data_IF_738669929593
#
_entry.id   IF_738669929593
#
_cell.length_a   1.000
_cell.length_b   1.000
_cell.length_c   1.000
_cell.angle_alpha   90.00
_cell.angle_beta   90.00
_cell.angle_gamma   90.00
#
_symmetry.space_group_name_H-M   'P 1'
#
loop_
_entity.id
_entity.type
_entity.pdbx_description
1 polymer ?
#
# COMPACT_ATOMS: atom_id res chain seq x y z
N UNK A 1 -8.01 32.47 -58.63
CA UNK A 1 -8.59 32.43 -57.37
C UNK A 1 -9.75 32.93 -57.76
N UNK A 2 -11.20 31.94 -57.85
CA UNK A 2 -12.42 31.76 -57.84
C UNK A 2 -12.86 32.31 -56.09
N UNK A 3 -13.99 33.02 -56.13
CA UNK A 3 -14.31 33.53 -55.10
C UNK A 3 -14.75 32.36 -54.03
N UNK A 4 -14.99 30.94 -54.85
CA UNK A 4 -15.53 29.69 -54.10
C UNK A 4 -14.31 28.94 -53.65
N UNK A 5 -13.07 28.87 -54.15
CA UNK A 5 -12.12 28.68 -53.94
C UNK A 5 -11.46 29.54 -52.43
N UNK A 6 -11.47 30.81 -52.69
CA UNK A 6 -10.89 31.45 -51.43
C UNK A 6 -11.90 31.43 -50.36
N UNK A 7 -13.77 31.31 -50.15
CA UNK A 7 -14.03 30.50 -49.38
C UNK A 7 -13.92 29.36 -48.93
N UNK A 8 -13.59 28.29 -49.47
CA UNK A 8 -13.50 26.76 -49.12
C UNK A 8 -11.84 26.97 -48.29
N UNK A 9 -11.12 27.37 -49.21
CA UNK A 9 -9.56 27.91 -48.19
C UNK A 9 -9.80 28.38 -46.93
N UNK A 10 -10.54 29.59 -46.89
CA UNK A 10 -10.65 29.97 -44.99
C UNK A 10 -11.50 28.64 -44.10
N UNK A 11 -12.52 28.46 -44.77
CA UNK A 11 -13.13 27.49 -43.78
C UNK A 11 -12.03 25.99 -43.62
N UNK A 12 -11.76 25.68 -44.54
CA UNK A 12 -10.39 24.52 -44.39
C UNK A 12 -9.75 25.10 -43.11
N UNK A 13 -9.21 26.32 -43.07
CA UNK A 13 -8.27 26.79 -42.54
C UNK A 13 -9.04 26.76 -40.84
N UNK A 14 -9.58 27.15 -41.15
CA UNK A 14 -10.56 28.05 -39.42
C UNK A 14 -10.74 26.25 -38.79
N UNK A 15 -11.20 25.56 -39.86
CA UNK A 15 -11.95 23.90 -39.20
C UNK A 15 -10.34 23.43 -38.72
N UNK A 16 -9.35 23.31 -39.44
CA UNK A 16 -8.28 22.98 -38.89
C UNK A 16 -7.31 23.28 -37.87
N UNK A 17 -7.72 25.17 -37.69
CA UNK A 17 -6.69 25.43 -36.10
C UNK A 17 -7.73 24.98 -35.17
N UNK A 18 -9.12 25.14 -35.37
CA UNK A 18 -10.41 24.60 -34.35
C UNK A 18 -10.00 23.44 -34.14
N UNK A 19 -9.69 21.98 -34.65
CA UNK A 19 -9.26 20.69 -34.68
C UNK A 19 -8.22 20.64 -33.43
N UNK A 20 -7.05 21.68 -34.00
CA UNK A 20 -6.10 21.91 -33.39
C UNK A 20 -5.52 22.62 -32.20
N UNK A 21 -6.43 23.59 -32.02
CA UNK A 21 -6.89 24.03 -30.23
C UNK A 21 -7.51 23.13 -29.78
N UNK A 22 -8.61 22.19 -30.40
CA UNK A 22 -9.12 21.28 -29.49
C UNK A 22 -8.55 20.29 -28.39
N UNK A 23 -7.29 19.37 -29.32
CA UNK A 23 -6.02 18.64 -29.38
C UNK A 23 -5.53 19.64 -27.90
N UNK A 24 -4.88 20.50 -28.33
CA UNK A 24 -4.26 21.18 -27.41
C UNK A 24 -4.80 21.32 -26.02
N UNK A 25 -6.12 22.05 -26.17
CA UNK A 25 -6.96 21.98 -24.80
C UNK A 25 -7.04 20.89 -23.99
N UNK A 26 -7.38 19.70 -24.45
CA UNK A 26 -7.68 18.27 -24.06
C UNK A 26 -6.29 17.98 -23.57
N UNK A 27 -4.73 17.96 -24.19
CA UNK A 27 -3.67 17.94 -24.06
C UNK A 27 -3.29 18.51 -22.37
N UNK A 28 -3.64 19.60 -22.19
CA UNK A 28 -3.44 20.31 -21.17
C UNK A 28 -4.49 19.99 -19.64
N UNK A 29 -5.46 19.65 -20.25
CA UNK A 29 -6.45 19.42 -19.44
C UNK A 29 -5.85 17.76 -18.73
N UNK A 30 -5.64 16.76 -20.06
CA UNK A 30 -4.69 15.49 -19.21
C UNK A 30 -3.67 15.54 -18.32
N UNK A 31 -2.88 16.66 -18.26
CA UNK A 31 -1.63 16.95 -18.06
C UNK A 31 -1.99 17.48 -16.75
N UNK A 32 -2.93 17.91 -16.38
CA UNK A 32 -3.71 18.86 -15.51
C UNK A 32 -3.89 17.43 -14.28
N UNK A 33 -5.13 16.92 -15.22
CA UNK A 33 -5.51 15.70 -14.16
C UNK A 33 -4.52 14.82 -13.72
N UNK A 34 -3.19 14.38 -14.88
CA UNK A 34 -2.28 13.29 -13.63
C UNK A 34 -1.36 13.93 -13.11
N UNK A 35 -1.29 15.13 -13.01
CA UNK A 35 -0.79 15.92 -11.87
C UNK A 35 -1.26 15.56 -10.69
N UNK A 36 -2.91 15.97 -10.49
CA UNK A 36 -3.51 15.70 -9.61
C UNK A 36 -4.04 14.27 -9.25
N UNK A 37 -3.92 13.37 -9.79
CA UNK A 37 -4.02 12.18 -9.07
C UNK A 37 -2.30 11.87 -9.06
N UNK A 38 -1.22 12.01 -9.45
CA UNK A 38 0.01 11.53 -8.44
C UNK A 38 -0.29 12.73 -7.15
N UNK A 39 -0.63 14.08 -6.82
CA UNK A 39 -0.73 14.31 -5.80
C UNK A 39 -1.36 14.21 -4.57
N UNK A 40 -2.79 13.56 -4.91
CA UNK A 40 -3.41 12.77 -4.49
C UNK A 40 -2.92 10.98 -4.11
N UNK A 41 -2.26 10.34 -4.52
CA UNK A 41 -1.30 9.12 -4.81
C UNK A 41 -0.35 9.19 -4.04
N UNK A 42 0.36 10.40 -3.16
CA UNK A 42 1.55 10.61 -2.19
C UNK A 42 0.64 10.78 -1.33
N UNK A 43 -0.66 11.86 -1.13
CA UNK A 43 -1.09 12.18 -0.18
C UNK A 43 -1.47 10.54 0.91
N UNK A 44 -2.15 9.78 0.16
CA UNK A 44 -2.71 8.45 0.69
C UNK A 44 -1.53 7.74 1.15
N UNK A 45 -0.56 7.54 0.11
CA UNK A 45 0.47 7.10 0.82
C UNK A 45 1.49 7.17 1.56
N UNK A 46 1.57 8.64 2.10
CA UNK A 46 1.97 9.44 3.58
C UNK A 46 1.01 8.99 4.39
N UNK A 47 -0.22 9.01 4.02
CA UNK A 47 -0.99 8.34 5.68
C UNK A 47 -0.92 6.89 5.86
N UNK A 48 -1.65 6.53 4.59
CA UNK A 48 -0.96 4.90 4.85
C UNK A 48 0.44 4.67 5.81
N UNK A 49 1.40 5.59 5.21
CA UNK A 49 3.00 4.73 6.15
C UNK A 49 2.65 5.24 7.53
N UNK A 50 2.25 6.68 7.69
CA UNK A 50 2.05 6.99 9.24
C UNK A 50 0.88 6.14 9.82
N UNK A 51 0.07 5.59 9.11
CA UNK A 51 -0.89 4.68 10.21
C UNK A 51 -0.08 3.05 10.23
N UNK A 52 0.43 2.97 9.46
CA UNK A 52 1.37 1.88 9.78
C UNK A 52 2.56 1.83 10.60
N UNK A 53 3.19 2.96 10.95
CA UNK A 53 4.04 3.02 11.77
C UNK A 53 3.51 3.30 13.18
N UNK A 54 2.39 3.84 13.22
CA UNK A 54 1.11 4.39 14.77
C UNK A 54 0.56 2.41 14.86
N UNK A 55 -0.12 1.83 14.32
CA UNK A 55 0.11 0.29 14.00
C UNK A 55 1.37 -0.15 14.86
N UNK A 56 2.56 -0.49 14.02
CA UNK A 56 3.61 -0.96 14.81
C UNK A 56 4.02 -0.09 15.94
N UNK A 57 3.86 0.92 16.38
CA UNK A 57 3.98 1.41 17.88
C UNK A 57 2.91 0.39 18.86
N UNK A 58 1.73 0.65 18.47
CA UNK A 58 0.46 0.29 19.43
C UNK A 58 0.46 -1.38 19.50
N UNK A 59 0.96 -2.36 18.39
CA UNK A 59 1.59 -3.24 18.32
C UNK A 59 2.56 -4.18 18.64
N UNK A 60 3.88 -2.78 19.30
CA UNK A 60 4.77 -3.74 19.36
C UNK A 60 4.90 -4.72 20.97
N UNK A 61 4.45 -4.05 21.99
CA UNK A 61 4.11 -5.23 22.81
C UNK A 61 3.88 -6.77 22.67
N UNK A 62 2.64 -6.32 21.49
CA UNK A 62 2.35 -7.51 20.90
C UNK A 62 2.88 -8.65 20.55
N UNK A 63 3.80 -7.68 19.38
CA UNK A 63 4.54 -8.43 18.17
C UNK A 63 5.94 -9.04 19.39
N UNK A 64 6.47 -7.70 20.24
CA UNK A 64 7.17 -8.68 21.01
C UNK A 64 7.24 -9.77 21.93
N UNK A 65 6.19 -9.65 22.36
CA UNK A 65 5.47 -11.17 23.13
C UNK A 65 5.25 -12.14 21.87
N UNK A 66 5.10 -12.36 20.81
CA UNK A 66 4.34 -13.15 19.99
C UNK A 66 6.49 -13.46 19.42
N UNK A 67 6.98 -12.71 18.97
CA UNK A 67 8.26 -13.04 18.84
C UNK A 67 9.15 -14.02 20.01
N UNK A 68 8.96 -13.33 20.80
CA UNK A 68 9.68 -14.42 22.42
C UNK A 68 8.92 -15.57 22.29
N UNK A 69 7.54 -15.33 22.06
CA UNK A 69 6.60 -16.81 21.78
C UNK A 69 7.35 -17.75 20.89
N UNK A 70 7.73 -17.01 19.80
CA UNK A 70 8.59 -17.87 18.38
C UNK A 70 9.91 -18.56 18.93
N UNK A 71 10.57 -17.70 19.82
CA UNK A 71 11.99 -18.13 19.54
C UNK A 71 11.68 -19.23 21.30
N UNK A 72 10.55 -19.51 21.61
CA UNK A 72 10.13 -20.93 22.42
C UNK A 72 10.01 -21.69 21.91
N UNK A 73 11.62 -23.15 21.82
CA UNK A 73 11.31 -23.62 21.07
C UNK A 73 9.68 -24.98 21.28
N UNK A 74 9.32 -25.13 20.82
CA UNK A 74 7.37 -25.55 20.25
C UNK A 74 8.05 -27.35 21.19
N UNK A 75 8.28 -27.58 22.36
CA UNK A 75 8.65 -28.75 23.11
C UNK A 75 7.08 -29.06 23.19
N UNK A 76 7.38 -30.18 22.57
CA UNK A 76 6.32 -31.39 22.78
C UNK A 76 6.13 -31.49 24.05
N UNK A 77 4.73 -31.64 24.68
CA UNK A 77 4.50 -31.70 26.47
C UNK A 77 5.63 -33.20 26.77
N UNK A 78 6.09 -32.62 28.03
CA UNK A 78 6.52 -33.93 27.98
C UNK A 78 5.75 -34.79 29.10
N UNK A 79 6.00 -36.10 28.87
CA UNK A 79 5.40 -37.13 29.81
C UNK A 79 5.53 -36.54 31.31
N UNK A 80 4.13 -37.02 32.44
CA UNK A 80 4.32 -36.86 33.77
C UNK A 80 5.61 -37.02 34.72
N UNK A 81 5.98 -38.85 34.19
CA UNK A 81 6.99 -39.30 34.87
C UNK A 81 8.20 -38.24 34.31
N UNK A 82 8.74 -37.89 33.01
CA UNK A 82 9.73 -36.93 32.98
C UNK A 82 9.69 -35.33 33.68
N UNK A 83 8.89 -34.91 33.75
CA UNK A 83 8.58 -33.91 34.54
C UNK A 83 9.15 -33.89 36.14
N UNK A 84 8.67 -34.95 36.69
CA UNK A 84 8.83 -34.95 38.33
C UNK A 84 10.70 -36.13 38.42
N UNK A 85 10.99 -36.53 37.15
CA UNK A 85 12.32 -36.56 37.33
C UNK A 85 13.59 -35.90 36.96
N UNK A 86 13.03 -34.50 36.62
CA UNK A 86 13.81 -33.34 36.16
C UNK A 86 13.95 -32.29 37.37
N UNK A 87 15.32 -32.09 37.53
CA UNK A 87 15.59 -31.45 38.23
C UNK A 87 15.06 -29.68 37.56
N UNK A 88 14.81 -29.46 36.51
CA UNK A 88 14.60 -28.18 35.86
C UNK A 88 13.28 -27.92 35.48
N UNK A 89 12.02 -29.04 35.93
CA UNK A 89 10.76 -29.00 35.90
C UNK A 89 10.14 -28.20 36.45
N UNK A 90 10.55 -27.29 36.94
CA UNK A 90 9.82 -26.21 37.46
C UNK A 90 10.66 -24.69 36.98
N UNK A 91 11.10 -24.50 35.97
CA UNK A 91 11.35 -23.53 34.94
C UNK A 91 10.06 -23.19 34.05
N UNK A 92 10.58 -21.88 34.07
CA UNK A 92 9.08 -21.14 33.05
C UNK A 92 8.62 -21.49 31.73
N UNK A 93 9.09 -23.24 30.87
CA UNK A 93 8.91 -23.94 29.80
C UNK A 93 8.29 -25.10 30.42
N UNK A 94 7.45 -25.40 30.98
CA UNK A 94 6.85 -26.51 31.44
C UNK A 94 5.39 -26.56 31.14
N UNK A 95 5.39 -26.72 29.87
CA UNK A 95 3.69 -27.34 29.12
C UNK A 95 2.87 -28.39 29.88
N UNK A 96 2.69 -29.14 30.33
CA UNK A 96 1.60 -30.08 30.25
C UNK A 96 0.17 -30.39 29.48
N UNK A 97 0.54 -31.01 28.57
CA UNK A 97 -1.10 -31.64 28.01
C UNK A 97 -2.28 -31.68 29.12
N UNK A 98 -3.35 -30.95 29.42
CA UNK A 98 -4.29 -31.26 29.99
C UNK A 98 -5.05 -32.05 29.46
N UNK A 99 -5.37 -33.49 30.25
CA UNK A 99 -6.77 -34.30 29.08
C UNK A 99 -7.86 -33.55 29.39
#
# INVERSE_FOLDING_TARGET
MTELQEMFLFCTFIYYLFKGSVFVVLYVALVIVEKHARLRQEQIRKMLREKRAEEQVKWKVAYDLLEKQKNIPTTKPLSLSQLVNNPNSFTAYSNTKTA
#
